data_IF_621508577818
#
_entry.id   IF_621508577818
#
_cell.length_a   1.000
_cell.length_b   1.000
_cell.length_c   1.000
_cell.angle_alpha   90.00
_cell.angle_beta   90.00
_cell.angle_gamma   90.00
#
_symmetry.space_group_name_H-M   'P 1'
#
loop_
_entity.id
_entity.type
_entity.pdbx_description
1 polymer ?
#
# COMPACT_ATOMS: atom_id res chain seq x y z
N UNK A 1 17.81 -9.90 -17.29
CA UNK A 1 17.69 -9.15 -16.56
C UNK A 1 17.07 -9.71 -15.05
N UNK A 2 18.36 -8.99 -14.00
CA UNK A 2 18.58 -10.00 -12.94
C UNK A 2 17.58 -8.60 -12.21
N UNK A 3 16.63 -9.62 -11.51
CA UNK A 3 15.47 -8.94 -10.51
C UNK A 3 16.39 -8.48 -9.38
N UNK A 4 16.03 -7.51 -8.90
CA UNK A 4 16.92 -6.93 -8.17
C UNK A 4 16.17 -7.22 -6.64
N UNK A 5 16.66 -8.18 -5.35
CA UNK A 5 16.05 -8.86 -4.41
C UNK A 5 15.84 -7.91 -3.48
N UNK A 6 14.24 -7.96 -2.86
CA UNK A 6 14.31 -6.83 -2.11
C UNK A 6 14.84 -6.35 -1.02
N UNK A 7 16.11 -7.30 -0.25
CA UNK A 7 17.33 -6.88 0.56
C UNK A 7 17.93 -5.97 -0.02
N UNK A 8 17.90 -5.04 -0.76
CA UNK A 8 18.93 -4.32 -1.65
C UNK A 8 18.22 -3.02 -0.98
N UNK A 9 17.18 -3.00 -0.94
CA UNK A 9 15.97 -2.07 -0.47
C UNK A 9 15.89 -1.87 1.19
N UNK A 10 16.38 -2.76 2.33
CA UNK A 10 16.59 -2.44 3.19
C UNK A 10 17.94 -1.92 3.55
N UNK A 11 17.72 -0.63 3.95
CA UNK A 11 19.30 0.00 4.11
C UNK A 11 19.69 -0.75 5.28
N UNK A 12 20.88 -1.38 5.49
CA UNK A 12 21.44 -2.36 5.99
C UNK A 12 21.66 -1.76 7.60
N UNK A 13 21.15 -2.91 8.65
CA UNK A 13 21.10 -2.60 9.83
C UNK A 13 22.07 -2.70 10.94
N UNK A 14 23.17 -1.65 10.45
CA UNK A 14 24.40 -1.32 11.05
C UNK A 14 24.10 0.37 11.68
N UNK A 15 23.38 0.74 12.82
CA UNK A 15 23.57 1.92 13.64
C UNK A 15 24.09 1.46 14.45
N UNK A 16 25.16 1.50 14.66
CA UNK A 16 25.63 1.62 16.06
C UNK A 16 25.58 2.69 16.64
N UNK A 17 24.18 2.83 17.97
CA UNK A 17 24.03 4.03 17.90
C UNK A 17 25.07 4.54 19.43
N UNK A 18 25.88 5.04 18.89
CA UNK A 18 27.00 6.06 19.67
C UNK A 18 25.59 7.16 20.70
N UNK A 19 25.91 6.95 21.78
CA UNK A 19 25.22 8.05 22.65
C UNK A 19 25.42 9.40 23.07
N UNK A 20 24.56 10.09 23.31
CA UNK A 20 24.63 11.77 23.92
C UNK A 20 25.17 12.97 22.93
N UNK A 21 24.69 13.72 23.47
CA UNK A 21 23.47 14.23 23.97
C UNK A 21 22.14 15.20 23.18
N UNK A 22 20.79 15.08 23.82
CA UNK A 22 19.84 15.93 23.17
C UNK A 22 19.50 17.67 23.64
N UNK A 23 20.14 17.85 22.35
CA UNK A 23 19.64 19.35 21.67
C UNK A 23 18.05 19.30 21.51
N UNK A 24 17.24 19.31 23.08
CA UNK A 24 15.82 19.22 22.43
C UNK A 24 15.43 20.44 21.75
N UNK A 25 15.42 21.02 20.66
CA UNK A 25 14.52 21.57 19.36
C UNK A 25 13.23 20.72 19.63
N UNK A 26 12.62 21.02 20.33
CA UNK A 26 11.12 20.70 20.16
C UNK A 26 10.22 20.98 18.67
N UNK A 27 10.95 20.40 17.61
CA UNK A 27 10.39 19.79 16.82
C UNK A 27 9.00 19.11 16.88
N UNK A 28 7.89 20.46 17.12
CA UNK A 28 6.28 19.97 17.02
C UNK A 28 6.26 19.21 15.69
N UNK A 29 6.79 17.71 15.89
CA UNK A 29 6.11 16.70 14.97
C UNK A 29 4.66 17.20 15.11
N UNK A 30 3.77 17.85 13.73
CA UNK A 30 2.75 17.94 13.76
C UNK A 30 2.42 16.59 13.19
N UNK A 31 2.10 15.55 13.93
CA UNK A 31 1.67 14.29 13.27
C UNK A 31 -0.08 15.12 12.58
N UNK A 32 0.45 15.26 11.62
CA UNK A 32 0.00 15.15 10.04
C UNK A 32 -0.41 13.97 9.90
N UNK A 33 -1.70 12.89 10.45
CA UNK A 33 -2.15 12.00 9.62
C UNK A 33 -1.98 12.35 8.56
N UNK A 34 -1.81 11.80 7.64
CA UNK A 34 -2.24 12.14 5.95
C UNK A 34 -3.76 11.97 5.79
N UNK A 35 -5.11 12.46 5.36
CA UNK A 35 -6.31 12.01 5.34
C UNK A 35 -6.20 10.44 4.12
N UNK A 36 -6.42 9.54 4.94
CA UNK A 36 -6.69 8.08 4.34
C UNK A 36 -7.36 8.48 2.51
N UNK A 37 -6.28 7.76 1.90
CA UNK A 37 -6.47 7.88 0.41
C UNK A 37 -7.52 6.40 0.07
N UNK A 38 -8.18 6.59 -0.58
CA UNK A 38 -9.36 5.76 -1.29
C UNK A 38 -8.54 4.39 -1.50
N UNK A 39 -8.78 3.59 -1.61
CA UNK A 39 -8.30 2.40 -2.17
C UNK A 39 -8.71 2.52 -3.87
N UNK A 40 -7.88 1.95 -4.52
CA UNK A 40 -8.58 1.94 -6.32
C UNK A 40 -8.50 0.42 -6.40
N UNK A 41 -7.72 -0.28 -5.71
CA UNK A 41 -8.75 -1.99 -5.40
C UNK A 41 -8.49 -2.21 -4.52
N UNK A 42 -9.21 -3.51 -4.33
CA UNK A 42 -9.35 -4.92 -3.15
C UNK A 42 -8.99 -6.07 -3.71
N UNK A 43 -7.91 -6.61 -2.79
CA UNK A 43 -7.72 -8.00 -2.63
C UNK A 43 -8.08 -8.82 -1.70
N UNK A 44 -9.19 -9.97 -2.14
CA UNK A 44 -9.96 -10.94 -1.06
C UNK A 44 -9.40 -11.91 -1.22
N UNK A 45 -8.44 -12.97 -0.71
CA UNK A 45 -8.11 -14.35 -0.12
C UNK A 45 -9.02 -15.25 -1.00
N UNK A 46 -10.59 -15.05 -0.49
CA UNK A 46 -11.80 -15.77 -1.18
C UNK A 46 -11.84 -15.80 -1.99
N UNK A 47 -11.72 -14.69 -2.70
CA UNK A 47 -12.51 -13.91 -4.20
C UNK A 47 -13.44 -13.34 -3.55
N UNK A 48 -14.05 -12.55 -4.47
CA UNK A 48 -15.42 -11.58 -4.67
C UNK A 48 -16.30 -11.64 -5.57
N UNK A 49 -17.38 -11.08 -5.72
CA UNK A 49 -18.03 -11.61 -6.73
C UNK A 49 -17.69 -10.14 -7.79
N UNK A 50 -17.84 -10.09 -9.00
CA UNK A 50 -17.49 -8.75 -9.83
C UNK A 50 -19.09 -8.47 -10.26
N UNK A 51 -19.17 -7.55 -9.89
CA UNK A 51 -20.52 -6.20 -10.00
C UNK A 51 -21.55 -6.56 -11.25
N UNK A 52 -20.30 -6.71 -12.21
CA UNK A 52 -20.32 -6.52 -13.77
C UNK A 52 -21.28 -8.06 -14.30
N UNK A 53 -19.93 -8.93 -14.53
CA UNK A 53 -20.36 -10.33 -14.75
C UNK A 53 -20.47 -11.12 -13.95
N UNK A 54 -20.30 -11.18 -12.85
CA UNK A 54 -20.66 -12.21 -11.12
C UNK A 54 -19.30 -13.01 -11.16
N UNK A 55 -18.83 -13.18 -11.74
CA UNK A 55 -17.46 -14.20 -11.34
C UNK A 55 -17.02 -13.43 -10.42
N UNK A 56 -16.00 -15.01 -9.80
CA UNK A 56 -15.39 -14.35 -8.11
C UNK A 56 -14.36 -14.41 -8.57
N UNK A 57 -13.42 -13.60 -8.34
CA UNK A 57 -12.10 -12.81 -8.02
C UNK A 57 -11.57 -12.48 -7.13
N UNK A 58 -10.13 -13.03 -7.33
CA UNK A 58 -9.13 -13.01 -6.40
C UNK A 58 -8.82 -10.82 -5.87
N UNK A 59 -8.92 -10.35 -6.90
CA UNK A 59 -8.72 -9.04 -7.22
C UNK A 59 -9.51 -8.19 -8.23
N UNK A 60 -10.21 -6.88 -7.12
CA UNK A 60 -11.30 -6.27 -7.86
C UNK A 60 -10.97 -5.27 -8.13
N UNK A 61 -11.06 -4.12 -8.89
CA UNK A 61 -11.26 -2.88 -9.09
C UNK A 61 -12.02 -2.13 -8.99
N UNK A 62 -11.77 -0.93 -8.65
CA UNK A 62 -13.08 -0.12 -8.40
C UNK A 62 -13.33 0.90 -9.94
N UNK A 63 -14.33 1.14 -9.64
CA UNK A 63 -15.05 1.40 -11.33
C UNK A 63 -15.68 1.88 -11.43
N UNK A 64 -16.26 3.30 -11.31
CA UNK A 64 -17.77 4.58 -10.57
C UNK A 64 -18.28 3.84 -9.48
N UNK A 65 -17.20 3.76 -8.72
CA UNK A 65 -17.83 3.63 -7.27
C UNK A 65 -18.65 1.76 -7.18
N UNK A 66 -18.27 0.95 -8.24
CA UNK A 66 -18.48 -0.24 -8.22
C UNK A 66 -17.14 -1.11 -7.84
N UNK A 67 -17.23 -2.19 -7.85
CA UNK A 67 -16.15 -3.18 -7.84
C UNK A 67 -16.23 -4.22 -8.84
N UNK A 68 -15.14 -4.30 -10.00
CA UNK A 68 -15.46 -5.04 -11.22
C UNK A 68 -14.10 -5.71 -10.98
N UNK A 69 -14.13 -7.18 -12.21
CA UNK A 69 -12.39 -7.52 -12.45
C UNK A 69 -11.68 -7.03 -13.48
N UNK A 70 -10.64 -7.38 -13.80
CA UNK A 70 -9.35 -6.76 -14.93
C UNK A 70 -10.21 -6.76 -15.77
N UNK A 71 -10.67 -7.69 -16.57
CA UNK A 71 -11.62 -7.99 -17.56
C UNK A 71 -12.59 -6.74 -18.01
N UNK A 72 -13.43 -6.62 -16.80
CA UNK A 72 -14.36 -5.45 -17.23
C UNK A 72 -14.37 -4.71 -16.83
N UNK A 73 -13.06 -4.55 -16.35
CA UNK A 73 -12.91 -2.64 -16.60
C UNK A 73 -12.45 -1.62 -17.40
N UNK A 74 -13.15 -0.62 -17.23
CA UNK A 74 -12.79 0.13 -18.65
C UNK A 74 -11.59 0.87 -18.70
N UNK A 75 -10.49 0.26 -18.85
CA UNK A 75 -8.80 1.07 -18.24
C UNK A 75 -8.46 2.05 -19.48
#
# INVERSE_FOLDING_TARGET
>A
MTDRSLDEFVPGSDQEADDEPADAATEQSVDTTPDPTTATATVSPGGASCEDCGETVTRRWRDDGAYVCGDCKEW
#
